data_IF_410169149653
#
_entry.id   IF_410169149653
#
_cell.length_a   1.000
_cell.length_b   1.000
_cell.length_c   1.000
_cell.angle_alpha   90.00
_cell.angle_beta   90.00
_cell.angle_gamma   90.00
#
_symmetry.space_group_name_H-M   'P 1'
#
loop_
_entity.id
_entity.type
_entity.pdbx_description
1 polymer ?
#
# COMPACT_ATOMS: atom_id res chain seq x y z
N UNK A 1 10.85 -12.75 -22.68
CA UNK A 1 11.28 -11.44 -22.28
C UNK A 1 12.51 -10.82 -22.39
N UNK A 2 12.84 -9.75 -23.52
CA UNK A 2 14.37 -9.16 -23.72
C UNK A 2 14.87 -8.61 -22.35
N UNK A 3 16.13 -8.53 -22.71
CA UNK A 3 17.19 -8.19 -21.34
C UNK A 3 16.74 -6.99 -21.16
N UNK A 4 16.60 -5.82 -22.24
CA UNK A 4 15.86 -4.58 -21.89
C UNK A 4 14.96 -4.04 -21.15
N UNK A 5 13.66 -4.89 -21.34
CA UNK A 5 12.47 -4.91 -20.50
C UNK A 5 12.88 -5.06 -18.76
N UNK A 6 13.74 -6.16 -18.65
CA UNK A 6 14.26 -6.53 -17.32
C UNK A 6 14.62 -5.82 -16.72
N UNK A 7 15.42 -4.42 -17.33
CA UNK A 7 16.56 -3.93 -16.65
C UNK A 7 15.42 -2.61 -16.54
N UNK A 8 14.69 -2.17 -17.18
CA UNK A 8 13.37 -1.10 -17.09
C UNK A 8 12.96 -1.11 -15.83
N UNK A 9 12.50 -2.77 -15.75
CA UNK A 9 11.41 -3.05 -14.75
C UNK A 9 11.88 -3.03 -13.57
N UNK A 10 13.29 -3.52 -13.51
CA UNK A 10 13.97 -3.68 -11.94
C UNK A 10 14.43 -2.00 -11.26
N UNK A 11 14.44 -1.19 -12.71
CA UNK A 11 14.88 -0.14 -12.18
C UNK A 11 13.44 1.09 -12.08
N UNK A 12 12.14 0.95 -12.88
CA UNK A 12 11.34 1.59 -12.25
C UNK A 12 10.64 1.10 -10.91
N UNK A 13 10.80 -0.05 -10.05
CA UNK A 13 10.65 0.02 -8.79
C UNK A 13 10.81 0.82 -7.63
N UNK A 14 11.76 1.12 -7.96
CA UNK A 14 12.53 2.11 -6.68
C UNK A 14 11.94 3.58 -6.57
N UNK A 15 11.69 4.25 -8.12
CA UNK A 15 11.07 5.63 -8.48
C UNK A 15 9.53 5.07 -7.86
N UNK A 16 8.55 3.87 -8.34
CA UNK A 16 7.30 4.32 -8.13
C UNK A 16 7.21 3.83 -6.79
N UNK A 17 7.77 3.03 -5.50
CA UNK A 17 8.10 3.50 -4.54
C UNK A 17 8.59 5.08 -3.94
N UNK A 18 9.15 5.77 -4.46
CA UNK A 18 8.74 6.96 -4.08
C UNK A 18 7.63 8.24 -4.35
N UNK A 19 7.08 7.71 -5.81
CA UNK A 19 5.88 8.29 -6.26
C UNK A 19 4.91 7.58 -5.41
N UNK A 20 4.69 6.74 -4.62
CA UNK A 20 3.76 5.95 -3.69
C UNK A 20 4.10 6.53 -2.45
N UNK A 21 4.45 6.85 -1.97
CA UNK A 21 5.03 7.49 -0.66
C UNK A 21 4.86 9.16 -0.85
N UNK A 22 5.41 9.71 -1.99
CA UNK A 22 5.23 11.38 -2.63
C UNK A 22 3.55 11.60 -2.29
N UNK A 23 2.86 10.33 -3.35
CA UNK A 23 0.97 10.55 -3.39
C UNK A 23 0.26 10.26 -2.03
N UNK A 24 0.96 9.35 -1.07
CA UNK A 24 0.54 9.10 0.37
C UNK A 24 0.31 10.42 1.35
N UNK A 25 1.71 11.22 1.05
CA UNK A 25 2.04 11.63 1.98
C UNK A 25 1.61 13.46 1.09
N UNK A 26 0.94 13.54 0.27
CA UNK A 26 0.70 14.70 -0.25
C UNK A 26 -0.80 14.48 -0.06
N UNK A 27 -1.65 13.52 0.09
CA UNK A 27 -3.39 13.31 0.22
C UNK A 27 -3.84 14.54 1.92
N UNK A 28 -2.95 14.66 2.93
CA UNK A 28 -3.42 15.47 3.37
C UNK A 28 -3.83 16.87 2.80
N UNK A 29 -3.19 17.27 2.10
CA UNK A 29 -3.46 19.30 1.36
C UNK A 29 -3.67 18.88 -0.35
N UNK A 30 -3.28 17.84 -0.84
CA UNK A 30 -3.77 17.50 -2.30
C UNK A 30 -4.52 16.04 -2.71
N UNK A 31 -4.63 16.06 -4.28
CA UNK A 31 -4.85 14.82 -4.71
C UNK A 31 -4.04 13.54 -4.30
N UNK A 32 -4.90 12.36 -3.62
CA UNK A 32 -3.94 11.49 -3.34
C UNK A 32 -4.28 10.88 -1.90
N UNK A 33 -4.23 9.63 -1.82
CA UNK A 33 -4.51 8.53 -0.48
C UNK A 33 -3.75 7.77 -0.19
N UNK A 34 -3.64 6.59 0.67
CA UNK A 34 -3.26 5.37 0.83
C UNK A 34 -3.53 4.39 -0.19
N UNK A 35 -4.89 4.34 -0.98
CA UNK A 35 -5.78 3.82 -1.58
C UNK A 35 -4.53 3.38 -2.92
N UNK A 36 -4.67 4.95 -3.43
CA UNK A 36 -3.39 5.31 -4.98
C UNK A 36 -2.39 4.79 -4.74
N UNK A 37 -1.69 5.63 -3.56
CA UNK A 37 -0.16 4.85 -3.17
C UNK A 37 -0.17 3.10 -3.44
N UNK A 38 -0.69 2.72 -2.87
CA UNK A 38 -1.12 1.17 -2.85
C UNK A 38 -1.37 0.54 -4.08
N UNK A 39 -2.16 0.93 -5.19
CA UNK A 39 -2.10 0.69 -6.21
C UNK A 39 -0.72 1.20 -7.23
N UNK A 40 -0.10 2.26 -6.77
CA UNK A 40 1.31 2.34 -7.42
C UNK A 40 2.21 1.44 -6.92
N UNK A 41 2.56 1.04 -5.63
CA UNK A 41 3.32 -0.27 -5.42
C UNK A 41 3.09 -1.33 -6.10
N UNK A 42 1.35 -1.60 -6.44
CA UNK A 42 1.29 -3.10 -6.45
C UNK A 42 1.40 -3.10 -8.19
N UNK A 43 1.24 -1.68 -9.04
CA UNK A 43 1.63 -2.22 -10.34
C UNK A 43 2.86 -1.95 -10.49
N UNK A 44 3.80 -1.79 -9.89
CA UNK A 44 4.95 -1.52 -9.51
C UNK A 44 5.71 -3.42 -9.40
N UNK A 45 5.25 -3.86 -8.34
CA UNK A 45 5.29 -4.97 -8.33
C UNK A 45 4.81 -6.07 -9.06
N UNK A 46 3.68 -6.21 -10.09
CA UNK A 46 3.19 -6.73 -11.17
C UNK A 46 4.02 -6.55 -11.90
N UNK A 47 4.45 -5.32 -12.79
CA UNK A 47 5.74 -5.12 -13.70
C UNK A 47 6.74 -6.33 -13.27
N UNK A 48 7.29 -6.57 -11.96
CA UNK A 48 8.14 -7.21 -12.04
C UNK A 48 8.38 -8.76 -12.04
N UNK A 49 6.70 -9.06 -11.41
CA UNK A 49 5.98 -10.07 -11.93
C UNK A 49 6.63 -11.26 -13.56
N UNK A 50 5.87 -10.03 -13.96
CA UNK A 50 5.80 -10.04 -15.62
C UNK A 50 7.10 -9.87 -16.17
N UNK A 51 8.11 -9.22 -15.69
CA UNK A 51 9.16 -9.29 -16.69
C UNK A 51 10.11 -10.10 -15.93
N UNK A 52 10.13 -10.57 -14.53
CA UNK A 52 11.35 -10.96 -14.53
C UNK A 52 11.15 -12.51 -14.32
N UNK A 53 9.78 -13.35 -14.37
CA UNK A 53 8.83 -14.19 -13.68
C UNK A 53 8.69 -14.51 -12.05
N UNK A 54 7.72 -15.35 -11.55
CA UNK A 54 8.06 -15.38 -10.41
C UNK A 54 8.76 -15.60 -9.75
N UNK A 55 9.78 -16.58 -9.95
CA UNK A 55 11.13 -17.07 -8.87
C UNK A 55 12.14 -16.44 -8.56
N UNK A 56 12.69 -15.57 -9.73
CA UNK A 56 13.23 -14.00 -9.83
C UNK A 56 12.84 -12.85 -9.04
N UNK A 57 11.40 -12.56 -8.95
CA UNK A 57 10.72 -11.77 -8.94
C UNK A 57 10.57 -11.58 -6.94
N UNK A 58 10.24 -13.16 -6.46
CA UNK A 58 10.03 -13.10 -5.18
C UNK A 58 11.37 -13.59 -4.70
N UNK A 59 12.41 -14.23 -5.30
CA UNK A 59 13.74 -14.08 -4.83
C UNK A 59 14.37 -12.28 -4.54
N UNK A 60 14.09 -11.39 -5.15
CA UNK A 60 14.18 -10.10 -5.64
C UNK A 60 13.08 -9.40 -4.11
N UNK A 61 12.04 -9.98 -4.07
CA UNK A 61 11.46 -8.95 -2.87
C UNK A 61 10.77 -10.45 -1.74
N UNK A 62 11.63 -10.39 -0.71
CA UNK A 62 11.29 -11.49 0.04
C UNK A 62 9.97 -10.99 0.65
N UNK A 63 9.78 -9.60 0.97
CA UNK A 63 8.75 -9.06 2.03
C UNK A 63 7.21 -9.50 1.04
N UNK A 64 7.06 -10.03 -0.64
CA UNK A 64 6.05 -10.26 -0.36
C UNK A 64 5.16 -11.65 -0.23
N UNK A 65 6.30 -12.19 0.27
CA UNK A 65 5.72 -13.34 1.25
C UNK A 65 4.85 -13.16 2.34
N UNK A 66 5.15 -12.11 3.15
CA UNK A 66 4.20 -11.59 4.23
C UNK A 66 2.91 -11.00 3.48
N UNK A 67 2.27 -10.58 2.44
CA UNK A 67 1.94 -9.89 1.58
C UNK A 67 0.16 -10.21 2.03
N UNK A 68 -0.11 -11.43 2.75
CA UNK A 68 -1.52 -12.05 3.32
C UNK A 68 -1.41 -11.66 4.44
N UNK A 69 -0.32 -11.10 5.80
CA UNK A 69 0.02 -10.71 6.89
C UNK A 69 -0.06 -9.14 6.69
N UNK A 70 0.38 -8.70 5.78
CA UNK A 70 0.52 -7.12 5.71
C UNK A 70 -1.06 -6.59 5.03
N UNK A 71 -1.98 -7.71 4.73
CA UNK A 71 -3.64 -7.36 4.13
C UNK A 71 -3.81 -7.20 5.19
N UNK A 72 -3.84 -8.32 6.11
CA UNK A 72 -4.88 -8.44 7.38
C UNK A 72 -4.43 -7.33 8.35
N UNK A 73 -3.16 -7.34 8.90
CA UNK A 73 -2.37 -5.88 9.74
C UNK A 73 -3.09 -4.49 9.07
N UNK A 74 -2.88 -4.54 7.91
CA UNK A 74 -3.30 -3.35 7.09
C UNK A 74 -5.09 -3.18 7.48
N UNK A 75 -6.01 -4.35 7.49
CA UNK A 75 -7.69 -4.61 7.17
C UNK A 75 -7.87 -4.35 9.35
N UNK A 76 -6.85 -4.31 9.61
CA UNK A 76 -7.34 -4.55 11.29
C UNK A 76 -7.16 -3.23 12.15
N UNK A 77 -6.13 -2.17 11.50
CA UNK A 77 -5.43 -0.94 11.55
C UNK A 77 -6.79 0.21 10.82
N UNK A 78 -7.08 -0.24 10.34
CA UNK A 78 -7.74 0.79 9.31
C UNK A 78 -9.18 0.68 10.52
N UNK A 79 -9.80 -0.50 10.61
CA UNK A 79 -10.87 -1.32 11.28
C UNK A 79 -10.82 -0.57 12.78
N UNK A 80 -9.39 -0.69 13.52
CA UNK A 80 -9.58 -0.32 14.76
C UNK A 80 -9.52 1.39 15.17
N UNK A 81 -8.93 2.24 13.63
CA UNK A 81 -8.97 3.51 13.97
C UNK A 81 -10.60 4.27 13.06
N UNK A 82 -11.19 3.60 12.36
CA UNK A 82 -12.58 4.04 12.26
C UNK A 82 -13.48 3.78 13.42
N UNK A 83 -13.25 2.87 14.21
CA UNK A 83 -14.08 2.26 14.85
C UNK A 83 -13.61 2.88 16.73
N UNK A 84 -12.37 3.35 16.87
CA UNK A 84 -12.18 4.25 17.47
C UNK A 84 -12.42 5.41 18.18
N UNK A 85 -13.45 6.23 17.38
CA UNK A 85 -14.25 7.16 17.56
C UNK A 85 -15.56 6.66 18.22
N UNK A 86 -16.37 5.65 18.70
CA UNK A 86 -17.08 5.01 19.44
C UNK A 86 -16.82 5.14 20.50
N UNK A 87 -15.59 4.83 21.43
CA UNK A 87 -15.17 4.32 22.43
C UNK A 87 -15.56 6.05 23.30
N UNK A 88 -15.14 7.07 22.61
CA UNK A 88 -15.37 8.07 23.21
C UNK A 88 -17.15 8.95 22.49
N UNK A 89 -17.73 8.13 22.60
CA UNK A 89 -19.23 8.53 22.30
C UNK A 89 -19.29 9.18 21.28
N UNK A 90 -18.40 9.10 19.87
CA UNK A 90 -18.67 10.00 18.69
C UNK A 90 -19.14 9.22 17.41
N UNK A 91 -19.66 9.74 16.39
CA UNK A 91 -19.81 8.62 15.14
C UNK A 91 -18.74 8.33 14.46
N UNK A 92 -19.09 7.10 13.74
CA UNK A 92 -17.90 5.87 13.49
C UNK A 92 -17.10 7.29 12.65
N UNK A 93 -15.71 6.94 12.09
CA UNK A 93 -14.88 7.67 11.14
C UNK A 93 -14.72 9.14 11.27
N UNK A 94 -15.11 9.60 12.62
CA UNK A 94 -15.21 11.07 13.53
C UNK A 94 -13.07 10.97 13.79
N UNK A 95 -12.33 11.60 12.63
CA UNK A 95 -11.32 11.68 12.66
C UNK A 95 -10.80 12.80 13.98
N UNK A 96 -9.50 12.71 14.48
CA UNK A 96 -8.96 13.59 15.39
C UNK A 96 -7.90 14.81 15.01
N UNK A 97 -7.30 15.86 15.10
CA UNK A 97 -8.54 16.78 15.68
C UNK A 97 -9.60 17.37 14.76
N UNK A 98 -10.79 17.57 15.65
CA UNK A 98 -11.88 18.51 15.00
C UNK A 98 -11.92 19.32 14.20
N UNK A 99 -12.03 20.04 13.01
CA UNK A 99 -12.02 21.05 12.27
C UNK A 99 -11.95 22.03 12.99
N UNK A 100 -10.99 23.28 12.91
CA UNK A 100 -10.50 24.58 13.38
C UNK A 100 -9.96 24.35 14.86
N UNK A 101 -9.15 23.22 15.20
CA UNK A 101 -8.22 22.58 16.46
C UNK A 101 -7.06 22.44 15.51
N UNK A 102 -5.77 23.24 16.17
CA UNK A 102 -4.44 22.86 15.29
C UNK A 102 -4.28 21.56 15.82
N UNK A 103 -3.65 20.53 15.28
CA UNK A 103 -3.16 19.79 14.35
C UNK A 103 -1.86 19.29 15.54
N UNK A 104 -1.54 18.28 15.78
CA UNK A 104 -0.07 17.98 16.46
C UNK A 104 1.14 17.97 15.20
N UNK A 105 1.81 19.02 15.17
CA UNK A 105 2.46 19.36 13.67
C UNK A 105 3.89 18.46 14.37
N UNK A 106 4.09 17.59 13.41
CA UNK A 106 5.60 16.71 13.39
C UNK A 106 6.08 17.98 11.97
N UNK A 107 6.74 18.88 12.27
CA UNK A 107 7.18 19.90 10.79
C UNK A 107 5.94 20.40 10.38
N UNK A 108 5.53 20.38 9.70
CA UNK A 108 4.49 20.94 8.10
C UNK A 108 3.34 19.84 8.34
N UNK A 109 3.38 18.29 8.54
CA UNK A 109 2.71 17.41 8.68
C UNK A 109 1.87 17.87 10.22
N UNK A 110 0.81 17.53 9.87
CA UNK A 110 -0.89 17.70 10.69
C UNK A 110 -0.83 16.11 10.98
N UNK A 111 -0.63 15.67 12.06
CA UNK A 111 -0.86 14.29 12.07
C UNK A 111 -2.41 13.95 12.70
N UNK A 112 -3.17 13.70 11.89
CA UNK A 112 -4.48 13.53 11.69
C UNK A 112 -4.79 11.83 11.91
N UNK A 113 -6.03 11.86 12.95
CA UNK A 113 -6.15 10.33 12.76
C UNK A 113 -6.43 9.27 11.50
N UNK A 114 -7.00 10.23 10.49
CA UNK A 114 -7.24 10.36 8.74
C UNK A 114 -6.05 9.63 8.41
N UNK A 115 -4.80 10.33 8.40
CA UNK A 115 -3.77 9.65 7.69
C UNK A 115 -2.91 8.17 8.67
N UNK A 116 -3.50 7.85 10.05
CA UNK A 116 -3.39 6.83 10.20
C UNK A 116 -4.17 5.48 9.69
N UNK A 117 -5.52 5.59 9.52
CA UNK A 117 -6.46 4.87 8.74
C UNK A 117 -5.56 4.75 7.18
N UNK A 118 -5.79 6.08 6.44
CA UNK A 118 -4.75 5.47 5.10
C UNK A 118 -3.51 4.21 5.38
N UNK A 119 -2.95 4.80 6.29
CA UNK A 119 -1.82 3.80 6.23
C UNK A 119 -2.58 2.12 6.49
N UNK A 120 -3.75 1.84 7.19
CA UNK A 120 -4.29 0.91 7.02
C UNK A 120 -4.35 0.98 5.92
N UNK A 121 -5.66 1.44 5.43
CA UNK A 121 -5.81 1.08 3.70
C UNK A 121 -4.51 0.61 2.70
N UNK A 122 -3.71 1.75 2.54
CA UNK A 122 -2.24 1.41 2.05
C UNK A 122 -1.91 -0.22 2.49
N UNK A 123 -1.40 -0.60 3.52
CA UNK A 123 -1.17 -2.10 3.56
C UNK A 123 -2.01 -2.89 3.12
N UNK A 124 -3.38 -2.75 3.27
CA UNK A 124 -4.35 -3.60 2.39
C UNK A 124 -4.40 -3.89 1.58
N UNK A 125 -4.29 -2.96 0.71
CA UNK A 125 -4.32 -3.02 -0.88
C UNK A 125 -3.05 -3.35 -1.30
N UNK A 126 -1.59 -2.66 -0.94
CA UNK A 126 -0.85 -3.31 -1.36
C UNK A 126 -0.60 -5.00 -0.85
N UNK A 127 -1.10 -5.22 0.18
CA UNK A 127 -0.99 -6.60 0.39
C UNK A 127 -2.12 -7.72 -0.10
N UNK A 128 -3.22 -7.66 -0.50
CA UNK A 128 -4.39 -7.76 -1.30
C UNK A 128 -3.87 -7.52 -2.79
N UNK A 129 -3.27 -6.85 -3.37
CA UNK A 129 -3.19 -7.07 -4.98
C UNK A 129 -1.70 -7.94 -4.87
N UNK A 130 -0.74 -7.77 -4.19
CA UNK A 130 0.23 -8.89 -4.33
C UNK A 130 0.24 -9.95 -4.33
N UNK A 131 -0.81 -10.64 -3.14
CA UNK A 131 -1.33 -11.86 -3.02
C UNK A 131 -2.62 -11.65 -4.53
N UNK A 132 -3.06 -11.19 -4.91
CA UNK A 132 -3.71 -11.32 -6.09
C UNK A 132 -2.99 -11.91 -8.07
N UNK A 133 -1.80 -10.57 -7.55
CA UNK A 133 -0.72 -11.15 -8.42
C UNK A 133 -0.06 -12.58 -8.10
N UNK A 134 0.45 -12.59 -7.33
CA UNK A 134 0.85 -14.19 -6.78
C UNK A 134 0.05 -15.60 -7.34
N UNK A 135 -1.36 -15.33 -7.02
CA UNK A 135 -1.84 -16.64 -7.42
C UNK A 135 -2.17 -16.31 -8.61
N UNK A 136 -2.51 -15.21 -9.63
CA UNK A 136 -2.36 -15.36 -11.20
C UNK A 136 -1.33 -15.02 -12.14
N UNK A 137 0.01 -15.35 -11.63
CA UNK A 137 1.05 -15.75 -11.94
C UNK A 137 1.72 -17.41 -11.54
N UNK A 138 0.92 -17.85 -10.71
CA UNK A 138 0.82 -19.26 -10.31
C UNK A 138 -0.11 -19.86 -11.32
N UNK A 139 0.96 -20.44 -12.25
CA UNK A 139 0.65 -21.39 -13.38
C UNK A 139 0.80 -22.53 -12.80
N UNK A 140 -0.51 -23.09 -12.15
CA UNK A 140 -0.22 -24.97 -11.50
C UNK A 140 0.40 -25.84 -12.61
N UNK A 141 0.62 -27.00 -12.33
CA UNK A 141 1.43 -28.57 -12.57
C UNK A 141 0.29 -28.34 -13.93
N UNK A 142 1.52 -28.75 -15.39
CA UNK A 142 1.13 -29.22 -16.23
C UNK A 142 0.13 -30.23 -16.13
N UNK A 143 -0.76 -29.82 -17.41
CA UNK A 143 -2.05 -31.13 -17.61
C UNK A 143 -0.97 -32.56 -17.75
N UNK A 144 -1.34 -33.90 -17.49
CA UNK A 144 -0.43 -34.86 -17.75
C UNK A 144 -0.05 -35.00 -19.40
#
# INVERSE_FOLDING_TARGET
>A
MTIAVRAVARLLLAPSLVVAVATMVKGYAHVGDGFSAGVIVALAVSLQYVALGRPRAEAALPCLRLAPLVAGTGLLLAIAVGFFPILGGRPIFTHWPPPGVHPMRIGTLEVLTAFVFDIGVFLLVVGALVVLVHQLADDGPAPP
#
